data_IF_860919092515
#
_entry.id   IF_860919092515
#
_cell.length_a   1.000
_cell.length_b   1.000
_cell.length_c   1.000
_cell.angle_alpha   90.00
_cell.angle_beta   90.00
_cell.angle_gamma   90.00
#
_symmetry.space_group_name_H-M   'P 1'
#
loop_
_entity.id
_entity.type
_entity.pdbx_description
1 polymer ?
#
# COMPACT_ATOMS: atom_id res chain seq x y z
N UNK A 1 -12.75 -9.87 14.16
CA UNK A 1 -11.97 -11.45 14.08
C UNK A 1 -12.50 -12.18 13.21
N UNK A 2 -13.71 -12.43 12.85
CA UNK A 2 -14.54 -13.61 11.64
C UNK A 2 -14.41 -13.42 10.06
N UNK A 3 -13.68 -11.86 9.88
CA UNK A 3 -13.83 -11.25 8.47
C UNK A 3 -12.47 -11.07 8.28
N UNK A 4 -11.61 -10.99 9.04
CA UNK A 4 -9.94 -11.45 8.76
C UNK A 4 -9.83 -12.72 8.22
N UNK A 5 -9.91 -13.88 9.25
CA UNK A 5 -10.27 -15.37 9.20
C UNK A 5 -10.47 -15.75 7.94
N UNK A 6 -11.95 -14.90 7.66
CA UNK A 6 -12.44 -15.09 6.45
C UNK A 6 -11.69 -14.81 5.30
N UNK A 7 -10.94 -13.77 5.06
CA UNK A 7 -10.30 -13.01 3.98
C UNK A 7 -9.13 -14.53 3.39
N UNK A 8 -8.50 -14.54 4.87
CA UNK A 8 -7.26 -16.18 4.74
C UNK A 8 -7.81 -16.88 4.39
N UNK A 9 -9.12 -17.29 4.59
CA UNK A 9 -10.02 -19.01 4.32
C UNK A 9 -10.57 -18.95 2.83
N UNK A 10 -10.63 -17.70 2.45
CA UNK A 10 -10.75 -17.71 0.53
C UNK A 10 -9.47 -17.76 -0.18
N UNK A 11 -8.67 -17.60 0.35
CA UNK A 11 -7.63 -17.72 -0.53
C UNK A 11 -6.74 -19.26 -0.11
N UNK A 12 -7.06 -19.97 1.05
CA UNK A 12 -6.96 -20.91 1.25
C UNK A 12 -8.22 -22.21 0.38
N UNK A 13 -9.13 -21.86 -0.06
CA UNK A 13 -9.71 -22.32 -1.06
C UNK A 13 -10.03 -22.37 -2.50
N UNK A 14 -9.04 -21.32 -3.28
CA UNK A 14 -8.21 -21.31 -4.67
C UNK A 14 -7.26 -22.28 -4.45
N UNK A 15 -6.54 -22.67 -3.81
CA UNK A 15 -5.35 -24.13 -4.06
C UNK A 15 -6.12 -25.11 -4.32
N UNK A 16 -7.53 -25.18 -4.18
CA UNK A 16 -7.48 -26.49 -3.85
C UNK A 16 -8.54 -27.49 -5.28
N UNK A 17 -8.33 -26.21 -6.57
CA UNK A 17 -9.16 -26.28 -7.83
C UNK A 17 -8.18 -26.82 -8.76
N UNK A 18 -8.16 -28.46 -9.52
CA UNK A 18 -7.52 -28.57 -10.57
C UNK A 18 -6.21 -29.79 -10.28
N UNK A 19 -6.31 -30.94 -10.37
CA UNK A 19 -5.74 -32.23 -10.43
C UNK A 19 -5.73 -32.42 -11.86
N UNK A 20 -5.02 -32.24 -12.81
CA UNK A 20 -5.37 -32.59 -14.78
C UNK A 20 -4.14 -33.95 -14.22
N UNK A 21 -4.77 -35.15 -14.23
CA UNK A 21 -4.13 -36.45 -14.47
C UNK A 21 -3.94 -36.77 -16.13
N UNK A 22 -2.04 -37.30 -16.28
CA UNK A 22 -2.36 -37.78 -17.25
C UNK A 22 -2.50 -38.96 -17.96
N UNK A 23 -2.77 -39.35 -18.86
CA UNK A 23 -3.40 -40.61 -19.35
C UNK A 23 -1.79 -41.97 -19.63
N UNK A 24 -2.24 -42.92 -18.76
CA UNK A 24 -1.30 -43.97 -19.10
C UNK A 24 -1.18 -44.47 -20.69
N UNK A 25 0.10 -44.78 -21.41
CA UNK A 25 0.12 -45.23 -22.66
C UNK A 25 0.30 -47.02 -22.38
N UNK A 26 -0.52 -47.41 -22.95
CA UNK A 26 -0.33 -49.28 -22.99
C UNK A 26 0.90 -49.56 -24.28
N UNK A 27 1.31 -50.70 -23.83
CA UNK A 27 1.94 -51.11 -24.82
C UNK A 27 3.52 -51.97 -24.65
N UNK A 28 3.13 -53.29 -25.20
CA UNK A 28 4.21 -54.25 -24.97
C UNK A 28 3.88 -55.62 -25.82
N UNK A 29 4.44 -56.40 -26.34
CA UNK A 29 5.97 -56.99 -26.34
C UNK A 29 6.59 -57.62 -27.33
N UNK A 30 8.30 -57.66 -27.30
CA UNK A 30 8.34 -58.89 -28.72
C UNK A 30 9.96 -58.65 -29.46
N UNK A 31 10.75 -59.74 -29.06
CA UNK A 31 11.76 -60.44 -30.19
C UNK A 31 13.21 -58.80 -30.06
N UNK A 32 14.03 -59.61 -30.39
CA UNK A 32 15.16 -60.79 -30.09
C UNK A 32 16.40 -60.64 -30.44
N UNK A 33 17.61 -61.06 -29.99
CA UNK A 33 18.56 -61.30 -30.76
C UNK A 33 19.45 -60.96 -31.47
N UNK A 34 21.05 -60.87 -32.32
CA UNK A 34 21.91 -60.74 -31.31
C UNK A 34 22.99 -60.45 -32.02
N UNK A 35 24.16 -60.26 -31.47
CA UNK A 35 25.76 -60.01 -31.79
C UNK A 35 26.00 -59.39 -33.06
N UNK A 36 27.08 -58.88 -33.07
CA UNK A 36 28.55 -58.49 -32.46
C UNK A 36 29.54 -57.71 -33.17
N UNK A 37 30.35 -56.50 -32.40
CA UNK A 37 31.59 -56.02 -32.75
C UNK A 37 32.10 -55.30 -31.10
N UNK A 38 32.46 -55.58 -29.96
CA UNK A 38 34.04 -55.25 -29.91
C UNK A 38 34.64 -54.08 -30.46
N UNK A 39 35.14 -53.67 -28.98
CA UNK A 39 35.81 -52.47 -28.39
C UNK A 39 36.41 -51.65 -26.76
N UNK A 40 37.20 -51.99 -26.55
CA UNK A 40 37.60 -52.55 -24.80
C UNK A 40 37.30 -51.92 -23.75
N UNK A 41 37.44 -51.95 -22.84
CA UNK A 41 36.90 -51.61 -21.36
C UNK A 41 38.11 -50.31 -21.10
N UNK A 42 36.98 -49.09 -20.76
CA UNK A 42 37.05 -48.01 -19.78
C UNK A 42 36.72 -47.95 -18.58
N UNK A 43 37.42 -48.06 -17.20
CA UNK A 43 37.31 -47.80 -15.81
C UNK A 43 36.26 -47.48 -15.57
N UNK A 44 35.73 -47.70 -14.18
CA UNK A 44 34.31 -46.81 -13.86
C UNK A 44 34.60 -46.18 -13.02
N UNK A 45 34.76 -44.66 -13.73
CA UNK A 45 34.78 -43.22 -12.85
C UNK A 45 33.76 -43.38 -11.98
N UNK A 46 33.57 -43.58 -10.84
CA UNK A 46 32.59 -42.92 -9.87
C UNK A 46 31.90 -41.89 -10.18
N UNK A 47 30.48 -41.50 -11.09
CA UNK A 47 30.01 -40.46 -10.94
C UNK A 47 29.26 -40.17 -9.62
N UNK A 48 29.53 -39.47 -8.90
CA UNK A 48 29.26 -39.05 -7.94
C UNK A 48 27.69 -38.41 -8.60
N UNK A 49 26.59 -38.84 -8.24
CA UNK A 49 25.32 -38.55 -8.52
C UNK A 49 25.03 -36.91 -7.59
N UNK A 50 25.44 -35.72 -8.14
CA UNK A 50 25.36 -34.56 -7.65
C UNK A 50 23.63 -34.78 -7.57
N UNK A 51 22.87 -35.19 -6.09
CA UNK A 51 21.91 -35.14 -5.88
C UNK A 51 21.55 -33.44 -6.26
N UNK A 52 20.44 -32.83 -7.10
CA UNK A 52 20.17 -31.70 -7.36
C UNK A 52 19.14 -31.34 -6.31
N UNK A 53 19.83 -31.03 -5.38
CA UNK A 53 18.91 -30.12 -4.33
C UNK A 53 18.38 -28.81 -4.76
N UNK A 54 16.98 -29.45 -5.10
CA UNK A 54 16.15 -28.59 -5.62
C UNK A 54 16.28 -27.31 -4.35
N UNK A 55 16.67 -26.17 -5.48
CA UNK A 55 16.25 -25.05 -4.30
C UNK A 55 15.11 -24.71 -3.95
N UNK A 56 14.73 -24.78 -2.46
CA UNK A 56 13.76 -24.77 -1.94
C UNK A 56 12.60 -23.24 -2.77
N UNK A 57 11.73 -23.41 -3.29
CA UNK A 57 11.27 -22.01 -3.78
C UNK A 57 10.98 -21.34 -2.71
N UNK A 58 11.15 -19.60 -2.73
CA UNK A 58 11.27 -18.88 -1.52
C UNK A 58 10.21 -18.32 -1.14
N UNK A 59 8.81 -19.28 -1.96
CA UNK A 59 7.29 -18.10 -1.56
C UNK A 59 6.71 -19.53 -1.48
N UNK A 60 6.61 -19.98 -0.09
CA UNK A 60 5.55 -21.39 0.38
C UNK A 60 5.44 -20.50 1.71
N UNK A 61 5.12 -19.28 2.28
CA UNK A 61 4.19 -18.71 3.30
C UNK A 61 3.37 -19.87 3.43
N UNK A 62 2.85 -20.82 4.23
CA UNK A 62 1.85 -21.91 4.31
C UNK A 62 0.96 -21.40 5.48
N UNK A 63 -0.24 -21.22 5.17
CA UNK A 63 -1.32 -20.92 6.22
C UNK A 63 -0.73 -21.40 7.61
N UNK A 64 -0.18 -22.35 7.87
CA UNK A 64 0.56 -22.58 9.27
C UNK A 64 1.86 -21.53 9.68
N UNK A 65 2.06 -21.01 9.20
CA UNK A 65 2.86 -19.70 9.40
C UNK A 65 2.19 -18.31 10.28
N UNK A 66 0.95 -18.49 9.26
CA UNK A 66 0.32 -17.26 9.69
C UNK A 66 -0.55 -18.10 10.86
N UNK A 67 -0.59 -19.16 10.89
CA UNK A 67 -1.45 -19.81 12.17
C UNK A 67 -0.38 -19.41 13.64
N UNK A 68 0.68 -19.82 13.32
CA UNK A 68 1.82 -19.38 14.71
C UNK A 68 2.11 -18.47 15.02
N UNK A 69 2.38 -17.25 14.20
CA UNK A 69 1.69 -16.12 14.48
C UNK A 69 0.71 -15.43 15.63
N UNK A 70 -0.40 -16.17 15.13
CA UNK A 70 -1.84 -15.42 15.80
C UNK A 70 -1.15 -16.77 17.51
N UNK A 71 -0.67 -17.54 17.47
CA UNK A 71 0.03 -18.02 19.14
C UNK A 71 1.42 -17.39 19.27
N UNK A 72 2.30 -16.22 18.64
CA UNK A 72 2.88 -15.68 19.26
C UNK A 72 2.69 -14.96 20.29
N UNK A 73 3.27 -14.92 21.59
CA UNK A 73 2.59 -13.93 22.51
C UNK A 73 3.09 -12.91 22.57
N UNK A 74 4.19 -12.20 21.77
CA UNK A 74 5.26 -11.12 21.31
C UNK A 74 3.73 -10.45 20.03
N UNK A 75 3.02 -11.38 19.61
CA UNK A 75 1.90 -10.34 18.70
C UNK A 75 0.75 -10.32 18.90
N UNK A 76 0.33 -11.36 20.01
CA UNK A 76 -0.89 -11.37 20.86
C UNK A 76 -0.85 -9.92 21.75
N UNK A 77 0.69 -9.68 22.08
CA UNK A 77 0.49 -8.31 23.06
C UNK A 77 0.61 -7.25 22.13
N UNK A 78 1.10 -7.20 21.05
CA UNK A 78 1.05 -6.23 19.72
C UNK A 78 -0.41 -5.90 19.71
N UNK A 79 -1.04 -6.77 19.18
CA UNK A 79 -2.89 -6.99 19.08
C UNK A 79 -4.00 -6.10 20.03
N UNK A 80 -3.14 -6.35 21.53
CA UNK A 80 -3.86 -6.20 22.49
C UNK A 80 -3.53 -4.82 22.95
N UNK A 81 -2.09 -4.15 22.71
CA UNK A 81 -1.68 -2.90 22.42
C UNK A 81 -2.57 -2.08 21.87
N UNK A 82 -2.73 -2.63 20.02
CA UNK A 82 -3.72 -2.04 19.42
C UNK A 82 -4.76 -1.42 19.50
N UNK A 83 -4.96 -2.65 20.27
CA UNK A 83 -6.57 -2.53 20.73
C UNK A 83 -7.41 -1.60 21.82
N UNK A 84 -6.51 -1.48 22.88
CA UNK A 84 -6.13 -0.61 23.98
C UNK A 84 -6.14 1.06 23.24
N UNK A 85 -4.83 1.18 22.94
CA UNK A 85 -4.36 2.52 22.12
C UNK A 85 -6.13 2.79 21.16
N UNK A 86 -6.46 2.14 20.16
CA UNK A 86 -7.82 2.64 19.20
C UNK A 86 -8.94 2.69 20.18
N UNK A 87 -9.17 2.21 20.69
CA UNK A 87 -10.88 2.20 21.75
C UNK A 87 -10.36 3.14 22.47
N UNK A 88 -8.73 3.48 23.02
CA UNK A 88 -9.00 4.73 24.23
C UNK A 88 -8.72 5.91 23.29
N UNK A 89 -8.42 6.18 21.90
CA UNK A 89 -8.33 6.90 21.18
C UNK A 89 -9.90 7.46 20.35
N UNK A 90 -10.85 5.95 19.85
CA UNK A 90 -12.25 6.49 19.80
C UNK A 90 -13.08 7.07 20.61
N UNK A 91 -12.90 6.49 22.00
CA UNK A 91 -13.26 7.26 23.27
C UNK A 91 -13.02 8.45 23.37
N UNK A 92 -12.05 8.84 23.51
CA UNK A 92 -11.41 10.03 23.56
C UNK A 92 -12.07 11.18 22.46
N UNK A 93 -11.87 10.51 21.37
CA UNK A 93 -11.93 11.46 19.99
C UNK A 93 -14.09 11.85 20.26
N UNK A 94 -14.86 10.63 21.04
CA UNK A 94 -16.21 10.74 20.65
C UNK A 94 -16.24 11.87 22.20
N UNK A 95 -15.89 11.39 23.10
CA UNK A 95 -16.11 12.55 24.11
C UNK A 95 -15.82 13.70 24.24
N UNK A 96 -14.34 14.29 23.12
CA UNK A 96 -14.04 15.71 22.58
C UNK A 96 -14.55 16.22 21.84
N UNK A 97 -15.68 15.59 21.50
CA UNK A 97 -16.83 15.77 20.11
C UNK A 97 -15.79 16.62 18.85
N UNK A 98 -15.03 15.98 18.44
CA UNK A 98 -14.62 15.95 17.73
C UNK A 98 -15.11 16.09 16.29
N UNK A 99 -14.56 17.14 15.02
CA UNK A 99 -15.35 17.30 14.09
C UNK A 99 -14.86 17.06 12.97
N UNK A 100 -13.67 16.18 13.00
CA UNK A 100 -13.25 15.63 12.01
C UNK A 100 -13.49 14.48 11.30
N UNK A 101 -13.99 13.24 11.87
CA UNK A 101 -14.56 11.98 11.56
C UNK A 101 -15.83 12.05 11.57
N UNK A 102 -16.82 11.93 10.88
CA UNK A 102 -17.96 10.91 11.06
C UNK A 102 -18.28 10.11 12.07
N UNK A 103 -19.23 9.37 13.05
CA UNK A 103 -19.08 8.35 13.56
C UNK A 103 -18.94 7.12 12.85
N UNK A 104 -19.55 6.77 11.65
CA UNK A 104 -18.83 5.87 10.49
C UNK A 104 -17.21 5.92 10.27
N UNK A 105 -17.04 7.19 9.69
CA UNK A 105 -15.55 7.29 9.45
C UNK A 105 -14.68 7.18 11.22
N UNK A 106 -14.78 7.25 12.11
CA UNK A 106 -14.49 6.97 13.38
C UNK A 106 -14.45 5.55 13.39
N UNK A 107 -15.33 5.07 13.35
CA UNK A 107 -15.16 3.37 13.38
C UNK A 107 -14.36 2.83 12.39
N UNK A 108 -14.46 3.11 10.72
CA UNK A 108 -13.47 2.92 9.66
C UNK A 108 -12.36 3.19 10.15
N UNK A 109 -12.09 4.37 10.74
CA UNK A 109 -10.42 4.95 10.79
C UNK A 109 -9.99 4.06 12.19
N UNK A 110 -10.63 3.15 13.25
CA UNK A 110 -10.57 2.65 14.45
C UNK A 110 -9.67 1.28 13.87
N UNK A 111 -10.55 0.77 12.74
CA UNK A 111 -10.56 -0.58 12.33
C UNK A 111 -9.28 -0.33 11.47
N UNK A 112 -8.89 0.44 10.24
CA UNK A 112 -8.15 0.83 10.28
C UNK A 112 -6.35 1.01 10.48
N UNK A 113 -6.93 1.82 11.83
CA UNK A 113 -5.42 2.38 12.74
C UNK A 113 -5.25 0.94 13.32
N UNK A 114 -6.06 0.08 13.80
CA UNK A 114 -5.98 -1.77 14.60
C UNK A 114 -5.43 -2.17 13.80
N UNK A 115 -5.50 -1.80 12.14
CA UNK A 115 -4.93 -2.86 11.06
C UNK A 115 -3.40 -2.63 10.98
N UNK A 116 -3.11 -1.06 11.04
CA UNK A 116 -2.19 -0.91 10.55
C UNK A 116 -1.15 -1.11 11.93
N UNK A 117 -1.44 -0.68 13.03
CA UNK A 117 -0.65 -1.20 14.05
C UNK A 117 -0.40 -2.91 14.70
N UNK A 118 -1.52 -3.24 14.27
CA UNK A 118 -1.50 -5.10 13.99
C UNK A 118 -0.23 -5.36 12.93
N UNK A 119 0.06 -4.69 11.76
CA UNK A 119 0.56 -5.08 10.68
C UNK A 119 1.82 -4.51 10.87
N UNK A 120 1.92 -3.20 11.49
CA UNK A 120 3.71 -2.51 11.24
C UNK A 120 3.55 -2.11 12.54
N UNK A 121 3.00 -2.48 13.87
CA UNK A 121 3.75 -1.81 15.09
C UNK A 121 3.29 -0.26 15.20
N UNK A 122 3.34 0.39 16.50
CA UNK A 122 3.31 1.66 16.39
C UNK A 122 3.67 2.52 15.20
N UNK A 123 4.89 2.29 14.50
CA UNK A 123 5.15 3.18 13.43
C UNK A 123 4.38 3.15 12.23
N UNK A 124 3.64 1.88 12.05
CA UNK A 124 2.74 2.35 10.96
C UNK A 124 1.35 2.80 11.38
N UNK A 125 1.09 2.69 12.23
CA UNK A 125 0.31 3.36 13.14
C UNK A 125 0.05 4.90 13.38
N UNK A 126 1.57 5.26 13.59
CA UNK A 126 2.28 6.74 13.22
C UNK A 126 2.27 7.09 12.44
N UNK A 127 2.28 6.69 11.13
CA UNK A 127 1.93 7.17 9.56
C UNK A 127 0.85 7.46 9.54
N UNK A 128 -0.29 6.64 9.71
CA UNK A 128 -1.28 6.63 9.57
C UNK A 128 -2.06 7.75 10.23
N UNK A 129 -2.05 7.65 11.52
CA UNK A 129 -2.78 8.99 12.73
C UNK A 129 -1.76 10.15 12.11
N UNK A 130 -0.50 10.31 11.62
CA UNK A 130 -0.26 11.32 11.01
C UNK A 130 -0.37 12.15 9.47
N UNK A 131 -0.71 11.13 8.59
CA UNK A 131 -1.69 11.83 7.32
C UNK A 131 -3.23 12.68 7.97
N UNK A 132 -3.46 11.65 8.79
CA UNK A 132 -4.77 11.94 8.94
C UNK A 132 -5.49 12.93 10.00
N UNK A 133 -4.33 13.97 10.73
CA UNK A 133 -4.27 14.91 11.80
C UNK A 133 -3.81 15.81 10.57
N UNK A 134 -2.53 15.50 9.98
CA UNK A 134 -2.02 16.95 8.88
C UNK A 134 -3.05 16.74 7.84
N UNK A 135 -3.30 16.05 7.29
CA UNK A 135 -4.82 16.21 5.88
C UNK A 135 -5.91 17.13 6.29
N UNK A 136 -5.97 16.57 7.37
CA UNK A 136 -7.53 17.80 8.53
C UNK A 136 -7.10 18.89 8.81
N UNK A 137 -5.74 18.88 9.30
CA UNK A 137 -5.56 20.49 9.61
C UNK A 137 -5.61 21.63 8.06
N UNK A 138 -5.27 20.77 7.29
CA UNK A 138 -5.15 21.33 5.78
C UNK A 138 -6.34 21.95 5.33
N UNK A 139 -7.07 20.89 5.54
CA UNK A 139 -8.63 20.92 5.04
C UNK A 139 -9.03 22.51 5.71
N UNK A 140 -8.50 22.38 7.05
CA UNK A 140 -9.13 23.54 7.73
C UNK A 140 -8.78 25.04 7.50
N UNK A 141 -7.51 25.10 6.84
CA UNK A 141 -7.07 25.90 6.12
C UNK A 141 -7.89 27.17 5.38
N UNK A 142 -8.52 28.41 5.72
CA UNK A 142 -8.73 29.32 4.97
C UNK A 142 -10.55 29.05 4.26
N UNK A 143 -10.67 27.45 5.39
CA UNK A 143 -12.31 26.84 5.32
C UNK A 143 -13.29 28.04 4.91
N UNK A 144 -13.54 28.83 5.46
CA UNK A 144 -14.95 30.04 5.81
C UNK A 144 -14.44 31.00 3.92
N UNK A 145 -13.70 30.81 3.45
CA UNK A 145 -13.47 31.62 2.30
C UNK A 145 -13.84 30.42 1.35
N UNK A 146 -13.28 29.35 1.43
CA UNK A 146 -13.35 28.09 0.71
C UNK A 146 -15.03 27.82 0.51
N UNK A 147 -15.64 27.62 1.55
CA UNK A 147 -17.49 27.83 1.84
C UNK A 147 -17.83 28.80 0.66
N UNK A 148 -17.50 30.22 1.08
CA UNK A 148 -18.15 31.25 0.54
C UNK A 148 -17.97 31.25 -1.19
N UNK A 149 -16.75 30.94 -1.68
CA UNK A 149 -16.59 30.46 -2.93
C UNK A 149 -17.06 28.71 -3.56
N UNK A 150 -17.58 28.09 -2.62
CA UNK A 150 -17.97 26.67 -3.45
C UNK A 150 -17.37 25.68 -3.64
N UNK A 151 -15.84 25.98 -3.19
CA UNK A 151 -14.96 24.80 -3.63
C UNK A 151 -14.35 24.19 -1.92
N UNK A 152 -15.16 24.19 -0.77
CA UNK A 152 -14.68 23.84 0.16
C UNK A 152 -14.79 22.41 0.37
N UNK A 153 -13.92 21.53 0.94
CA UNK A 153 -14.19 19.80 1.34
C UNK A 153 -15.64 19.50 1.84
N UNK A 154 -16.02 18.86 1.22
CA UNK A 154 -17.51 18.62 1.39
C UNK A 154 -17.55 17.94 2.99
N UNK A 155 -18.83 18.22 3.41
CA UNK A 155 -19.42 18.04 5.04
C UNK A 155 -18.18 18.68 5.82
N UNK A 156 -17.87 20.01 5.32
CA UNK A 156 -16.60 20.99 6.62
C UNK A 156 -15.50 19.90 6.56
N UNK A 157 -15.38 18.77 5.83
CA UNK A 157 -13.78 18.41 6.49
C UNK A 157 -14.30 17.04 6.77
N UNK A 158 -15.30 16.79 7.35
CA UNK A 158 -15.59 15.33 8.37
C UNK A 158 -15.27 14.52 7.45
N UNK A 159 -14.69 13.75 7.67
CA UNK A 159 -14.37 12.64 6.69
C UNK A 159 -14.84 10.81 6.76
N UNK A 160 -15.88 10.68 5.67
CA UNK A 160 -16.85 9.52 5.96
C UNK A 160 -16.14 7.95 5.60
N UNK A 161 -16.82 6.92 5.56
CA UNK A 161 -15.59 5.66 5.42
C UNK A 161 -15.51 5.71 4.39
N UNK A 162 -15.89 6.03 3.07
CA UNK A 162 -15.19 6.00 1.68
C UNK A 162 -14.09 7.00 1.78
N UNK A 163 -14.00 7.95 2.09
CA UNK A 163 -13.18 9.01 2.36
C UNK A 163 -11.63 8.09 2.88
N UNK A 164 -12.22 7.26 4.03
CA UNK A 164 -11.22 6.90 4.87
C UNK A 164 -10.42 5.76 4.31
N UNK A 165 -11.18 4.80 3.73
CA UNK A 165 -10.73 3.52 2.79
C UNK A 165 -10.00 3.98 1.51
N UNK A 166 -10.71 5.20 0.77
CA UNK A 166 -10.04 5.59 -0.33
C UNK A 166 -8.52 6.19 -0.21
N UNK A 167 -8.53 6.96 1.20
CA UNK A 167 -6.86 7.35 1.52
C UNK A 167 -5.87 6.14 2.22
N UNK A 168 -6.32 5.38 2.50
CA UNK A 168 -5.64 4.50 3.34
C UNK A 168 -5.24 3.35 2.77
N UNK A 169 -6.55 2.41 2.26
CA UNK A 169 -6.63 1.51 1.83
C UNK A 169 -5.49 0.41 1.11
N UNK A 170 -4.84 1.36 0.11
CA UNK A 170 -3.62 0.80 -0.53
C UNK A 170 -2.44 0.96 0.33
N UNK A 171 -2.35 1.63 1.75
CA UNK A 171 -1.29 1.55 2.38
C UNK A 171 -1.64 0.47 3.44
N UNK A 172 -2.92 0.49 4.02
CA UNK A 172 -3.10 -1.11 4.61
C UNK A 172 -2.69 -2.35 4.05
N UNK A 173 -3.10 -2.38 2.73
CA UNK A 173 -2.84 -3.46 1.81
C UNK A 173 -0.97 -4.03 1.75
N UNK A 174 -0.35 -2.76 1.95
CA UNK A 174 1.01 -3.01 1.99
C UNK A 174 1.70 -3.16 3.28
N UNK A 175 0.76 -2.62 4.11
CA UNK A 175 1.28 -3.04 5.54
C UNK A 175 1.05 -4.76 5.64
N UNK A 176 -0.43 -5.42 5.24
CA UNK A 176 -1.07 -6.64 5.92
C UNK A 176 0.25 -7.72 4.18
N UNK A 177 0.90 -6.97 3.77
CA UNK A 177 1.43 -8.05 2.62
C UNK A 177 3.46 -7.90 3.34
N UNK A 178 3.33 -7.05 4.31
CA UNK A 178 4.81 -6.69 4.63
C UNK A 178 4.87 -7.71 5.90
N UNK A 179 3.61 -8.13 6.41
CA UNK A 179 3.39 -9.53 7.36
C UNK A 179 3.48 -10.71 6.35
N UNK A 180 2.86 -10.67 5.72
CA UNK A 180 3.06 -12.19 4.57
C UNK A 180 4.32 -12.46 4.51
N UNK A 181 4.88 -11.58 3.84
CA UNK A 181 7.02 -11.91 3.60
C UNK A 181 7.54 -11.44 4.67
N UNK A 182 6.98 -11.27 6.02
CA UNK A 182 7.97 -11.13 7.32
C UNK A 182 9.51 -11.84 7.32
N UNK A 183 9.60 -12.83 6.87
CA UNK A 183 10.39 -13.62 6.86
C UNK A 183 11.70 -13.05 5.27
N UNK A 184 10.92 -12.53 4.34
CA UNK A 184 12.12 -11.62 3.76
C UNK A 184 11.94 -10.14 3.81
N UNK A 185 13.43 -9.90 4.24
CA UNK A 185 13.49 -8.24 4.89
C UNK A 185 13.28 -7.67 3.68
N UNK A 186 13.84 -8.12 2.53
CA UNK A 186 14.04 -6.74 1.67
C UNK A 186 11.93 -7.09 0.80
N UNK A 187 11.77 -8.18 0.83
CA UNK A 187 10.09 -8.16 0.43
C UNK A 187 9.22 -6.89 1.62
N UNK A 188 9.32 -7.26 2.72
CA UNK A 188 9.30 -6.60 4.14
C UNK A 188 9.52 -4.97 3.49
N UNK A 189 10.62 -4.69 3.80
CA UNK A 189 10.94 -3.29 3.78
C UNK A 189 10.72 -2.57 2.55
N UNK A 190 10.36 -3.15 1.16
CA UNK A 190 9.42 -2.63 0.17
C UNK A 190 8.27 -2.47 0.37
N UNK A 191 7.56 -3.70 0.92
CA UNK A 191 6.04 -3.42 1.23
C UNK A 191 5.65 -2.43 2.87
N UNK A 192 6.74 -2.18 3.65
CA UNK A 192 6.90 -1.21 4.07
C UNK A 192 7.07 0.38 3.45
N UNK A 193 8.05 0.81 2.25
CA UNK A 193 7.95 1.30 1.57
C UNK A 193 6.66 1.83 1.54
N UNK A 194 6.08 0.89 0.24
CA UNK A 194 4.77 1.44 -0.01
C UNK A 194 3.46 1.73 0.84
N UNK A 195 3.56 1.16 1.81
CA UNK A 195 2.26 1.77 3.02
C UNK A 195 2.69 2.99 3.55
N UNK A 196 3.97 3.75 3.26
CA UNK A 196 4.49 4.91 3.77
C UNK A 196 4.45 5.93 2.31
N UNK A 197 4.48 5.62 0.79
CA UNK A 197 4.21 6.16 0.04
C UNK A 197 2.72 6.42 -0.28
N UNK A 198 1.96 5.49 -0.02
CA UNK A 198 0.27 5.69 -0.37
C UNK A 198 -0.20 7.04 0.47
N UNK A 199 0.30 6.65 1.60
CA UNK A 199 0.11 7.81 2.63
C UNK A 199 0.64 8.97 2.25
N UNK A 200 1.99 9.44 1.63
CA UNK A 200 2.73 10.29 0.72
C UNK A 200 1.98 10.79 0.07
N UNK A 201 1.75 10.03 -0.54
CA UNK A 201 0.43 9.87 -1.60
C UNK A 201 -0.46 11.44 -1.26
N UNK A 202 -1.36 10.35 -0.38
CA UNK A 202 -2.66 11.19 -0.19
C UNK A 202 -2.61 12.35 0.38
N UNK A 203 -1.57 12.50 1.60
CA UNK A 203 -1.28 13.60 1.96
C UNK A 203 -0.86 15.24 1.49
N UNK A 204 -0.10 14.76 -0.01
CA UNK A 204 0.16 15.63 -1.01
C UNK A 204 -0.60 16.04 -1.85
N UNK A 205 -1.73 14.96 -2.02
CA UNK A 205 -2.64 15.19 -2.63
C UNK A 205 -3.56 16.30 -2.17
N UNK A 206 -3.80 16.26 -0.64
CA UNK A 206 -4.78 16.77 0.06
C UNK A 206 -3.95 18.55 0.45
N UNK A 207 -2.83 18.33 0.54
CA UNK A 207 -2.02 19.33 0.58
C UNK A 207 -1.59 20.27 -0.96
N UNK A 208 -1.95 19.75 -1.84
CA UNK A 208 -1.83 20.44 -3.23
C UNK A 208 -3.08 21.03 -3.66
N UNK A 209 -4.12 20.19 -3.92
CA UNK A 209 -5.80 20.47 -3.48
C UNK A 209 -6.03 21.53 -2.42
N UNK A 210 -5.99 21.30 -1.06
CA UNK A 210 -6.42 22.50 0.38
C UNK A 210 -5.51 23.99 -0.41
N UNK A 211 -4.00 23.65 -0.66
CA UNK A 211 -3.28 24.97 -0.17
C UNK A 211 -3.82 25.73 -2.07
N UNK A 212 -3.77 24.68 -2.69
CA UNK A 212 -4.14 25.23 -4.38
C UNK A 212 -5.64 26.01 -4.22
N UNK A 213 -6.91 25.45 -3.77
CA UNK A 213 -8.04 25.99 -3.47
C UNK A 213 -7.71 27.77 -2.60
N UNK A 214 -6.81 27.48 -1.54
CA UNK A 214 -6.86 28.41 -0.19
C UNK A 214 -5.78 29.86 -1.03
N UNK A 215 -4.43 29.82 -2.30
CA UNK A 215 -3.75 30.54 -1.81
C UNK A 215 -3.38 30.50 -3.52
N UNK A 216 -3.82 30.25 -3.95
CA UNK A 216 -3.38 29.47 -5.54
C UNK A 216 -3.76 30.88 -6.45
N UNK A 217 -2.82 31.50 -7.17
CA UNK A 217 -2.81 33.03 -7.50
C UNK A 217 -3.11 32.30 -9.48
N UNK A 218 -2.39 31.53 -9.67
CA UNK A 218 -2.69 31.43 -11.11
C UNK A 218 -3.15 29.51 -11.08
N UNK A 219 -4.01 29.01 -11.83
CA UNK A 219 -4.54 27.88 -11.91
C UNK A 219 -4.47 27.52 -13.40
N UNK A 220 -4.12 25.96 -13.45
CA UNK A 220 -4.27 25.51 -14.82
C UNK A 220 -4.63 24.08 -14.94
N UNK A 221 -5.48 24.04 -16.16
CA UNK A 221 -5.53 22.33 -16.46
C UNK A 221 -4.68 21.57 -16.57
N UNK A 222 -4.18 20.35 -15.82
CA UNK A 222 -2.99 19.63 -15.52
C UNK A 222 -2.74 18.73 -17.36
N UNK A 223 -3.84 19.13 -17.84
CA UNK A 223 -3.83 18.53 -19.36
C UNK A 223 -3.44 19.37 -20.64
N UNK A 224 -4.09 20.12 -20.61
CA UNK A 224 -4.27 22.01 -21.52
C UNK A 224 -3.28 22.90 -21.24
N UNK A 225 -3.29 22.65 -19.96
CA UNK A 225 -2.46 23.97 -19.45
C UNK A 225 -3.10 25.70 -19.84
N UNK A 226 -4.52 25.23 -19.79
CA UNK A 226 -5.29 26.23 -20.32
C UNK A 226 -5.90 26.93 -18.65
N UNK A 227 -5.58 28.30 -18.50
CA UNK A 227 -6.08 29.18 -17.07
C UNK A 227 -7.23 28.65 -16.62
N UNK A 228 -7.62 28.24 -15.68
CA UNK A 228 -9.02 27.73 -15.02
C UNK A 228 -9.14 28.61 -13.57
N UNK A 229 -10.70 28.28 -13.27
CA UNK A 229 -10.61 29.25 -11.70
C UNK A 229 -10.33 28.33 -10.71
N UNK A 230 -9.43 28.61 -9.38
CA UNK A 230 -9.30 28.02 -8.55
C UNK A 230 -10.54 27.00 -7.62
N UNK A 231 -10.12 25.12 -7.53
CA UNK A 231 -11.25 24.88 -7.39
C UNK A 231 -11.78 23.58 -8.32
N UNK A 232 -11.51 24.31 -9.86
CA UNK A 232 -12.01 23.32 -10.96
C UNK A 232 -11.10 22.05 -10.84
N UNK A 233 -11.64 20.98 -10.77
CA UNK A 233 -11.37 19.84 -10.84
C UNK A 233 -10.04 19.40 -12.06
N UNK A 234 -9.40 18.52 -11.67
CA UNK A 234 -7.55 18.67 -12.18
C UNK A 234 -7.07 19.77 -11.94
N UNK A 235 -7.51 21.00 -11.82
CA UNK A 235 -6.63 22.35 -12.05
C UNK A 235 -5.31 22.05 -10.71
N UNK A 236 -4.41 22.77 -11.44
CA UNK A 236 -2.97 22.61 -10.61
C UNK A 236 -2.57 23.87 -10.16
N UNK A 237 -1.83 24.54 -9.28
CA UNK A 237 -1.02 25.81 -8.88
C UNK A 237 0.43 25.24 -8.12
N UNK A 238 0.91 26.50 -8.42
CA UNK A 238 2.19 26.65 -8.32
C UNK A 238 2.42 26.40 -6.62
N UNK A 239 1.53 26.85 -5.61
CA UNK A 239 1.43 27.16 -4.21
C UNK A 239 0.83 25.76 -4.31
N UNK A 240 -0.26 25.51 -4.82
CA UNK A 240 -0.77 23.47 -4.48
C UNK A 240 0.52 22.59 -4.63
N UNK A 241 1.05 22.71 -5.53
CA UNK A 241 2.33 22.32 -6.23
C UNK A 241 3.59 21.75 -5.08
N UNK A 242 3.73 22.79 -4.71
CA UNK A 242 5.00 23.39 -3.22
C UNK A 242 4.27 23.12 -2.23
N UNK A 243 3.18 22.61 -1.69
CA UNK A 243 2.68 22.49 -0.60
C UNK A 243 2.52 20.99 -0.92
N UNK A 244 2.18 20.28 -2.30
CA UNK A 244 2.28 18.91 -2.16
C UNK A 244 3.92 17.95 -1.73
N UNK A 245 4.58 18.42 -2.48
CA UNK A 245 5.88 18.29 -2.35
C UNK A 245 6.46 18.66 -0.42
N UNK A 246 6.17 19.48 -0.02
CA UNK A 246 6.14 19.61 1.42
C UNK A 246 5.36 18.80 2.17
N UNK A 247 3.91 18.39 1.80
CA UNK A 247 3.37 17.33 2.31
C UNK A 247 3.62 15.58 2.21
N UNK A 248 4.16 15.19 0.78
CA UNK A 248 5.46 14.52 0.37
C UNK A 248 6.42 14.04 1.36
N UNK A 249 7.34 15.16 1.43
CA UNK A 249 8.37 15.48 2.63
C UNK A 249 7.98 15.20 4.04
N UNK A 250 7.28 15.55 4.26
CA UNK A 250 6.48 15.64 5.82
C UNK A 250 6.36 13.90 5.95
N UNK A 251 5.32 13.50 5.51
CA UNK A 251 5.43 11.75 6.09
C UNK A 251 6.34 11.07 5.40
N UNK A 252 7.26 10.96 4.46
CA UNK A 252 8.56 10.26 4.48
C UNK A 252 9.37 10.48 5.52
N UNK A 253 9.64 11.75 6.08
CA UNK A 253 10.36 12.11 7.30
C UNK A 253 9.86 11.43 7.98
N UNK A 254 8.40 11.15 8.88
CA UNK A 254 7.75 10.25 10.01
C UNK A 254 8.24 9.35 9.50
N UNK A 255 7.84 8.39 8.30
CA UNK A 255 8.52 6.80 7.88
C UNK A 255 9.72 7.11 7.74
N UNK A 256 10.60 7.36 8.07
CA UNK A 256 12.34 7.37 8.27
C UNK A 256 12.61 7.11 9.72
N UNK A 257 11.58 8.73 10.24
CA UNK A 257 12.23 9.03 11.96
C UNK A 257 11.43 7.58 12.84
N UNK A 258 10.28 6.69 12.25
CA UNK A 258 9.91 5.56 12.98
C UNK A 258 10.35 4.36 12.27
N UNK A 259 11.49 4.86 11.52
CA UNK A 259 12.19 3.56 10.79
C UNK A 259 11.20 2.65 10.24
N UNK A 260 10.52 3.24 9.76
CA UNK A 260 9.76 2.51 8.30
C UNK A 260 9.93 2.18 7.20
N UNK A 261 11.21 3.23 6.70
CA UNK A 261 11.62 3.58 5.60
C UNK A 261 13.33 3.94 5.53
N UNK A 262 13.99 3.63 4.81
CA UNK A 262 15.61 4.51 5.26
C UNK A 262 15.67 5.84 4.59
N UNK A 263 16.15 6.43 5.20
CA UNK A 263 16.41 8.28 4.66
C UNK A 263 16.96 8.49 3.15
N UNK A 264 17.73 6.88 2.19
CA UNK A 264 17.52 6.92 0.80
C UNK A 264 16.42 6.96 0.55
N UNK A 265 15.37 6.16 0.72
CA UNK A 265 13.74 6.17 0.22
C UNK A 265 12.97 7.52 -0.21
N UNK A 266 13.54 8.72 0.68
CA UNK A 266 12.77 9.69 0.92
C UNK A 266 12.89 10.43 -1.07
N UNK A 267 13.77 10.03 -1.76
CA UNK A 267 13.65 11.15 -2.79
C UNK A 267 12.03 9.91 -4.03
N UNK A 268 12.42 8.46 -3.67
CA UNK A 268 11.77 7.79 -4.30
C UNK A 268 9.83 7.70 -3.74
N UNK A 269 9.71 7.85 -2.40
CA UNK A 269 8.23 8.40 -1.92
C UNK A 269 8.06 9.55 -2.52
N UNK A 270 8.80 10.99 -2.81
CA UNK A 270 8.45 11.71 -2.83
C UNK A 270 7.71 11.73 -4.26
N UNK A 271 8.50 11.22 -5.09
CA UNK A 271 8.95 11.29 -6.57
C UNK A 271 7.29 10.14 -7.44
N UNK A 272 7.07 9.42 -6.30
CA UNK A 272 6.15 8.27 -6.59
C UNK A 272 4.59 9.20 -6.38
N UNK A 273 4.72 10.00 -5.46
CA UNK A 273 3.27 10.60 -4.57
C UNK A 273 3.34 11.43 -5.76
N UNK A 274 4.26 12.23 -6.15
CA UNK A 274 4.18 13.57 -7.54
C UNK A 274 3.90 12.81 -8.27
N UNK A 275 3.79 12.16 -8.89
CA UNK A 275 3.63 10.94 -10.37
C UNK A 275 1.84 11.03 -10.20
N UNK A 276 1.84 10.45 -9.19
CA UNK A 276 0.55 9.92 -8.71
C UNK A 276 -0.42 10.84 -8.59
N UNK A 277 0.08 11.81 -7.78
CA UNK A 277 -1.07 13.46 -8.19
C UNK A 277 -1.15 13.90 -9.40
N UNK A 278 -0.34 14.02 -10.23
CA UNK A 278 -0.48 14.41 -11.55
C UNK A 278 -1.28 13.58 -12.40
N UNK A 279 -1.26 12.38 -12.32
CA UNK A 279 -2.42 11.27 -12.65
C UNK A 279 -3.26 11.54 -12.81
N UNK A 280 -3.50 11.65 -10.94
CA UNK A 280 -5.17 12.03 -10.66
C UNK A 280 -5.43 13.26 -11.07
N UNK A 281 -4.64 13.98 -11.45
CA UNK A 281 -4.87 15.85 -11.91
C UNK A 281 -5.25 15.31 -13.22
N UNK A 282 -5.02 14.28 -14.06
CA UNK A 282 -4.59 14.42 -15.49
C UNK A 282 -6.35 14.06 -15.48
N UNK A 283 -6.68 12.70 -14.31
CA UNK A 283 -8.21 11.84 -14.27
C UNK A 283 -9.43 13.08 -14.28
N UNK A 284 -9.59 14.03 -12.97
CA UNK A 284 -9.91 14.84 -13.08
C UNK A 284 -10.11 15.48 -14.04
N UNK A 285 -8.86 16.26 -14.62
CA UNK A 285 -9.48 17.53 -15.51
C UNK A 285 -10.26 16.65 -17.05
N UNK A 286 -10.19 15.28 -17.60
CA UNK A 286 -10.34 14.41 -18.64
C UNK A 286 -11.71 14.22 -18.79
N UNK A 287 -11.95 13.08 -17.82
CA UNK A 287 -12.81 12.05 -17.09
C UNK A 287 -13.74 11.86 -15.85
N UNK A 288 -13.29 12.49 -14.97
CA UNK A 288 -14.62 12.49 -14.04
C UNK A 288 -15.32 13.25 -14.00
N UNK A 289 -15.34 14.12 -14.68
CA UNK A 289 -17.28 14.56 -14.91
C UNK A 289 -17.80 14.03 -15.90
N UNK A 290 -17.16 13.11 -16.68
CA UNK A 290 -18.22 12.13 -17.59
C UNK A 290 -18.28 11.02 -17.36
N UNK A 291 -17.88 10.55 -16.25
CA UNK A 291 -18.15 9.12 -15.57
C UNK A 291 -18.91 9.31 -14.28
N UNK A 292 -20.03 9.23 -14.09
CA UNK A 292 -20.74 8.98 -12.61
C UNK A 292 -20.50 8.14 -11.36
N UNK A 293 -19.80 6.97 -11.62
CA UNK A 293 -19.63 6.36 -10.61
C UNK A 293 -18.03 6.55 -10.54
N UNK A 294 -17.27 7.63 -11.27
CA UNK A 294 -16.02 7.72 -10.49
C UNK A 294 -15.74 8.89 -10.14
N UNK A 295 -16.26 8.75 -8.57
CA UNK A 295 -15.99 10.11 -7.33
C UNK A 295 -14.82 10.03 -6.74
N UNK A 296 -14.55 11.07 -6.21
CA UNK A 296 -13.26 11.50 -6.20
C UNK A 296 -12.82 10.85 -4.81
N UNK A 297 -13.67 9.70 -4.22
CA UNK A 297 -13.25 8.94 -3.23
C UNK A 297 -12.73 7.71 -3.88
N UNK A 298 -13.18 7.53 -5.00
CA UNK A 298 -12.47 6.34 -6.44
C UNK A 298 -11.51 6.81 -6.49
N UNK A 299 -11.24 8.04 -6.85
CA UNK A 299 -10.39 8.24 -7.54
C UNK A 299 -8.70 8.78 -6.60
N UNK A 300 -9.47 9.02 -5.65
CA UNK A 300 -8.19 8.80 -4.23
C UNK A 300 -7.93 7.28 -4.41
N UNK A 301 -8.64 6.45 -3.81
CA UNK A 301 -8.05 5.22 -4.11
C UNK A 301 -7.33 4.58 -5.14
N UNK A 302 -7.25 5.40 -6.46
CA UNK A 302 -6.27 4.98 -7.40
C UNK A 302 -5.27 6.01 -7.46
N UNK A 303 -5.23 6.84 -7.10
CA UNK A 303 -4.07 7.87 -6.80
C UNK A 303 -3.07 6.99 -5.75
N UNK A 304 -3.74 6.70 -4.95
CA UNK A 304 -2.64 6.17 -3.57
C UNK A 304 -2.43 4.92 -3.82
N UNK A 305 -3.24 4.02 -4.66
CA UNK A 305 -2.73 2.97 -5.09
C UNK A 305 -1.72 2.90 -6.12
N UNK A 306 -1.54 3.99 -7.25
CA UNK A 306 -0.66 4.59 -7.97
C UNK A 306 0.72 4.99 -7.40
N UNK A 307 0.52 5.76 -6.31
CA UNK A 307 1.47 5.93 -5.70
C UNK A 307 2.46 4.53 -4.64
N UNK A 308 1.58 3.83 -3.64
CA UNK A 308 2.54 2.66 -3.30
C UNK A 308 2.81 1.88 -4.20
N UNK A 309 2.11 1.53 -5.50
CA UNK A 309 2.40 0.53 -6.39
C UNK A 309 3.85 1.13 -7.36
N UNK A 310 3.76 2.57 -7.70
CA UNK A 310 4.93 3.14 -8.20
C UNK A 310 6.71 2.42 -6.85
N UNK A 311 6.51 3.24 -6.32
CA UNK A 311 7.47 2.85 -4.62
C UNK A 311 7.92 1.60 -4.93
N UNK A 312 6.58 0.65 -4.66
CA UNK A 312 6.97 -1.04 -5.00
C UNK A 312 7.75 -1.23 -6.17
N UNK A 313 7.56 -0.83 -7.20
CA UNK A 313 7.91 -1.57 -8.43
C UNK A 313 9.19 -1.13 -8.86
N UNK A 314 9.54 0.43 -8.32
CA UNK A 314 10.71 0.54 -8.52
C UNK A 314 11.49 0.76 -7.74
N UNK A 315 11.18 0.50 -6.19
CA UNK A 315 12.57 -0.83 -5.32
C UNK A 315 12.57 -1.52 -5.50
N UNK A 316 11.74 -2.38 -6.07
CA UNK A 316 11.74 -3.75 -6.79
C UNK A 316 12.80 -3.86 -7.64
N UNK A 317 12.89 -3.12 -8.36
CA UNK A 317 13.95 -3.38 -10.24
C UNK A 317 14.85 -2.65 -9.60
N UNK A 318 14.91 -1.33 -8.43
CA UNK A 318 16.79 -0.60 -8.18
C UNK A 318 17.33 -1.41 -7.27
N UNK A 319 16.25 -2.61 -6.64
CA UNK A 319 17.25 -3.44 -5.87
C UNK A 319 17.04 -4.89 -6.00
N UNK A 320 17.68 -5.75 -7.07
CA UNK A 320 17.36 -7.06 -7.32
C UNK A 320 17.50 -7.96 -6.79
N UNK A 321 18.61 -7.73 -5.82
CA UNK A 321 19.15 -8.80 -4.94
C UNK A 321 18.67 -8.62 -3.68
N UNK A 322 18.22 -9.76 -2.89
CA UNK A 322 18.03 -9.77 -1.37
C UNK A 322 19.67 -10.04 -0.76
N UNK A 323 19.33 -10.14 0.95
CA UNK A 323 18.97 -9.24 1.58
C UNK A 323 20.01 -8.27 2.17
N UNK A 324 20.02 -6.77 2.28
CA UNK A 324 20.84 -5.43 2.57
C UNK A 324 21.16 -6.14 3.50
N UNK A 325 22.97 -6.81 3.72
CA UNK A 325 23.05 -7.00 5.20
C UNK A 325 23.20 -5.66 6.10
N UNK A 326 22.57 -6.42 7.23
CA UNK A 326 22.20 -5.30 8.48
C UNK A 326 23.67 -4.48 8.52
N UNK A 327 23.47 -2.88 8.84
CA UNK A 327 24.46 -1.90 9.54
C UNK A 327 23.87 -1.65 10.61
#
# INVERSE_FOLDING_TARGET
MRLFACAVSIAAASERGCAFSPPQRIGSPAASSAKRSSVPALRPGSRRLHKEETASSPVSTSVSSLLTDFVDPAYQEQVTQSLLVNCGSAALLTAAKQDVLTPGGLFHSWMLGTAMWACLGWPGWVSGTFYLIGGSIVTKIRKAEKERQGIAEKRGGRREPSQVWGSAAASTVCAMLAVVFANDDRLRGIFQLGAVAGFATKLSDTCASEIGKAFGKNTFLSTTLEPVPPGTEGAVSLEGTLAGVAGSLAQALVGTATGLIQPSDIPLCMGAAFVANFFESALGASVQDKIPWLNNELVNLFNTSIGALLAVGIAWTLNPAGPLASA
#
